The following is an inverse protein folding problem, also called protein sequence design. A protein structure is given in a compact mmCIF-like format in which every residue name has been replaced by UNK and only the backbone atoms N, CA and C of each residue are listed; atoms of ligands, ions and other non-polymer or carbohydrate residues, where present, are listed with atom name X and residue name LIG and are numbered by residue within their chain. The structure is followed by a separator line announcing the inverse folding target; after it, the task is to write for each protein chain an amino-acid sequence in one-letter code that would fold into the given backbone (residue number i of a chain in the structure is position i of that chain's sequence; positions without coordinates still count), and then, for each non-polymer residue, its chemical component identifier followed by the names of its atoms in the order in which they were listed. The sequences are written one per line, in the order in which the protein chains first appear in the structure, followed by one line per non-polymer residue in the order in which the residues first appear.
data_IF_554374382967
#
_entry.id   IF_554374382967
#
_cell.length_a   1.000
_cell.length_b   1.000
_cell.length_c   1.000
_cell.angle_alpha   90.00
_cell.angle_beta   90.00
_cell.angle_gamma   90.00
#
_symmetry.space_group_name_H-M   'P 1'
#
loop_
_entity.id
_entity.type
_entity.pdbx_description
1 polymer ?
#
# COMPACT_ATOMS: atom_id res chain seq x y z
N UNK A 1 17.08 -16.22 -32.90
CA UNK A 1 15.20 -16.26 -32.59
C UNK A 1 15.48 -16.71 -31.36
N UNK A 2 15.87 -18.26 -31.20
CA UNK A 2 15.19 -19.26 -30.16
C UNK A 2 15.56 -18.92 -28.87
N UNK A 3 16.49 -18.67 -28.26
CA UNK A 3 16.69 -18.33 -27.01
C UNK A 3 15.87 -17.31 -26.61
N UNK A 4 15.47 -15.75 -27.02
CA UNK A 4 14.40 -14.78 -26.10
C UNK A 4 13.25 -15.30 -26.64
N UNK A 5 12.61 -15.83 -27.41
CA UNK A 5 11.60 -16.84 -27.32
C UNK A 5 11.67 -17.48 -25.52
N UNK A 6 12.57 -18.18 -26.04
CA UNK A 6 13.14 -18.96 -24.58
C UNK A 6 12.43 -18.50 -23.91
N UNK A 7 13.29 -17.43 -23.06
CA UNK A 7 13.26 -17.12 -21.84
C UNK A 7 12.14 -15.90 -22.01
N UNK A 8 11.43 -15.31 -22.89
CA UNK A 8 10.13 -15.11 -22.65
C UNK A 8 9.35 -16.09 -21.66
N UNK A 9 9.18 -17.06 -22.93
CA UNK A 9 8.21 -18.38 -22.64
C UNK A 9 8.67 -18.89 -20.92
N UNK A 10 9.84 -18.61 -20.71
CA UNK A 10 9.90 -19.29 -19.47
C UNK A 10 9.46 -18.35 -18.08
N UNK A 11 9.98 -16.68 -18.40
CA UNK A 11 9.38 -15.71 -17.66
C UNK A 11 7.76 -15.88 -17.32
N UNK A 12 7.05 -16.19 -18.56
CA UNK A 12 5.65 -16.45 -18.21
C UNK A 12 5.31 -17.30 -18.23
N UNK A 13 5.76 -18.37 -18.20
CA UNK A 13 5.31 -19.96 -17.58
C UNK A 13 5.23 -19.34 -15.81
N UNK A 14 6.57 -18.91 -15.47
CA UNK A 14 6.94 -18.54 -13.95
C UNK A 14 5.97 -17.61 -13.26
N UNK A 15 5.45 -16.43 -14.34
CA UNK A 15 4.32 -15.46 -13.56
C UNK A 15 3.22 -16.30 -13.75
N UNK A 16 2.40 -16.84 -14.59
CA UNK A 16 1.29 -17.77 -14.71
C UNK A 16 1.27 -18.87 -13.22
N UNK A 17 2.19 -19.66 -13.22
CA UNK A 17 2.24 -20.36 -11.62
C UNK A 17 2.34 -19.86 -10.29
N UNK A 18 2.65 -18.07 -10.67
CA UNK A 18 2.66 -17.83 -9.12
C UNK A 18 1.08 -17.60 -8.67
N UNK A 19 0.18 -17.82 -8.64
CA UNK A 19 -0.87 -17.47 -8.24
C UNK A 19 -1.67 -18.71 -7.74
N UNK A 20 -0.81 -20.19 -8.41
CA UNK A 20 -1.04 -21.59 -7.63
C UNK A 20 -0.02 -21.75 -6.23
N UNK A 21 1.65 -21.26 -6.34
CA UNK A 21 1.79 -21.44 -5.56
C UNK A 21 1.49 -20.73 -4.40
N UNK A 22 1.29 -19.19 -4.76
CA UNK A 22 0.61 -18.50 -3.22
C UNK A 22 -0.93 -19.43 -3.03
N UNK A 23 -1.38 -20.21 -3.55
CA UNK A 23 -3.14 -20.54 -2.46
C UNK A 23 -2.53 -21.66 -1.98
N UNK A 24 -1.14 -21.86 -2.17
CA UNK A 24 -1.03 -23.27 -1.74
C UNK A 24 0.30 -23.02 0.21
N UNK A 25 0.53 -21.70 -0.12
CA UNK A 25 1.30 -20.77 0.81
C UNK A 25 0.78 -20.66 2.17
N UNK A 26 0.53 -21.48 3.43
CA UNK A 26 0.13 -20.61 4.47
C UNK A 26 0.50 -19.63 4.85
N UNK A 27 -1.04 -18.33 5.14
CA UNK A 27 -0.38 -17.18 5.02
C UNK A 27 0.20 -16.91 6.34
N UNK A 28 1.90 -17.03 6.55
CA UNK A 28 2.53 -16.45 7.41
C UNK A 28 2.72 -15.27 8.00
N UNK A 29 2.63 -15.01 9.02
CA UNK A 29 2.50 -13.40 9.32
C UNK A 29 4.50 -12.73 9.18
N UNK A 30 4.35 -11.70 9.37
CA UNK A 30 5.92 -11.17 8.77
C UNK A 30 7.03 -11.25 10.89
N UNK A 31 6.18 -11.49 11.66
CA UNK A 31 6.74 -12.31 12.77
C UNK A 31 7.10 -13.44 12.75
N UNK A 32 6.60 -14.18 11.75
CA UNK A 32 6.47 -15.83 11.65
C UNK A 32 8.15 -15.75 10.82
N UNK A 33 7.84 -14.99 10.00
CA UNK A 33 9.11 -15.06 9.46
C UNK A 33 10.59 -15.17 9.64
N UNK A 34 11.04 -15.78 9.28
CA UNK A 34 12.94 -16.17 9.52
C UNK A 34 13.89 -15.85 8.72
N UNK A 35 15.39 -15.62 8.85
CA UNK A 35 16.11 -15.43 7.89
C UNK A 35 16.01 -14.84 6.90
N UNK A 36 16.72 -15.31 5.57
CA UNK A 36 16.25 -14.39 4.13
C UNK A 36 15.04 -14.28 3.41
N UNK A 37 14.03 -14.27 3.98
CA UNK A 37 12.50 -14.27 3.63
C UNK A 37 12.19 -13.00 4.39
N UNK A 38 13.20 -12.99 5.64
CA UNK A 38 12.30 -11.58 6.35
C UNK A 38 13.30 -10.62 5.90
N UNK A 39 14.30 -10.25 5.40
CA UNK A 39 15.80 -9.76 4.63
C UNK A 39 14.36 -9.31 3.39
N UNK A 40 14.04 -10.05 3.09
CA UNK A 40 12.93 -10.05 1.04
C UNK A 40 12.03 -9.25 1.51
N UNK A 41 10.92 -9.44 2.24
CA UNK A 41 10.14 -8.62 2.85
C UNK A 41 10.12 -7.64 3.53
N UNK A 42 11.27 -7.35 4.18
CA UNK A 42 11.90 -5.34 4.44
C UNK A 42 11.99 -4.80 3.19
N UNK A 43 12.94 -5.17 2.57
CA UNK A 43 13.24 -4.70 1.47
C UNK A 43 12.36 -4.53 0.28
N UNK A 44 11.35 -5.08 0.13
CA UNK A 44 10.32 -4.68 -0.92
C UNK A 44 9.15 -4.36 0.05
N UNK A 45 9.19 -3.90 1.22
CA UNK A 45 8.52 -3.10 1.94
C UNK A 45 9.22 -1.26 1.94
N UNK A 46 10.51 -0.99 1.96
CA UNK A 46 11.24 -0.22 1.92
C UNK A 46 11.03 0.49 0.45
N UNK A 47 11.49 -0.69 -0.39
CA UNK A 47 11.10 -0.19 -2.04
C UNK A 47 9.66 0.44 -2.34
N UNK A 48 8.57 -0.54 -1.69
CA UNK A 48 7.47 0.20 -1.99
C UNK A 48 7.10 1.29 -1.32
N UNK A 49 7.67 1.68 -0.17
CA UNK A 49 7.32 3.10 0.82
C UNK A 49 7.19 4.16 -0.34
N UNK A 50 8.51 4.33 -0.89
CA UNK A 50 8.56 5.61 -1.81
C UNK A 50 7.46 5.83 -2.85
N UNK A 51 7.42 4.48 -3.47
CA UNK A 51 6.11 4.46 -4.83
C UNK A 51 4.71 5.03 -4.57
N UNK A 52 4.40 4.22 -2.68
CA UNK A 52 3.02 4.48 -2.08
C UNK A 52 3.56 6.28 -1.41
N UNK A 53 4.91 6.48 -1.43
CA UNK A 53 4.66 7.71 -0.77
C UNK A 53 3.95 9.32 -1.27
N UNK A 54 4.42 9.16 -3.16
CA UNK A 54 3.69 9.65 -4.28
C UNK A 54 2.24 9.59 -4.17
N UNK A 55 1.37 8.62 -4.52
CA UNK A 55 -0.06 8.49 -4.07
C UNK A 55 -0.71 8.76 -2.51
N UNK A 56 0.35 8.49 -1.67
CA UNK A 56 -0.40 9.15 -0.52
C UNK A 56 -0.32 10.50 -0.22
N UNK A 57 0.69 11.56 -1.17
CA UNK A 57 1.13 12.99 -1.02
C UNK A 57 -0.10 13.34 -2.04
N UNK A 58 -1.00 13.02 -2.72
CA UNK A 58 -1.68 13.27 -3.70
C UNK A 58 -3.00 13.08 -3.14
N UNK A 59 -3.32 12.24 -2.30
CA UNK A 59 -4.59 11.87 -1.21
C UNK A 59 -4.62 12.57 -0.08
N UNK A 60 -3.21 13.19 0.10
CA UNK A 60 -3.41 14.16 1.43
C UNK A 60 -3.95 15.30 0.56
N UNK A 61 -2.93 15.60 -0.22
CA UNK A 61 -2.95 16.97 -0.62
C UNK A 61 -4.74 17.54 -1.38
N UNK A 62 -5.38 16.60 -2.12
CA UNK A 62 -6.68 16.50 -2.39
C UNK A 62 -7.56 16.80 -0.96
N UNK A 63 -7.51 15.86 0.24
CA UNK A 63 -7.98 16.13 1.13
C UNK A 63 -7.83 17.40 1.81
N UNK A 64 -6.82 17.87 1.84
CA UNK A 64 -6.78 19.26 2.45
C UNK A 64 -7.31 20.34 1.47
N UNK A 65 -7.17 19.86 0.30
CA UNK A 65 -7.98 21.06 -0.42
C UNK A 65 -9.45 21.04 -0.56
N UNK A 66 -9.87 19.50 -0.32
CA UNK A 66 -11.34 19.68 -0.08
C UNK A 66 -11.89 19.73 0.80
N UNK A 67 -11.23 19.45 2.37
CA UNK A 67 -11.18 19.74 3.55
C UNK A 67 -11.23 21.81 3.43
N UNK A 68 -10.58 22.48 3.25
CA UNK A 68 -10.58 23.55 3.17
C UNK A 68 -11.49 24.38 2.14
N UNK A 69 -11.63 23.83 0.95
CA UNK A 69 -12.71 24.22 -0.13
C UNK A 69 -13.89 23.89 0.97
N UNK A 70 -14.69 22.72 1.48
CA UNK A 70 -15.72 22.72 2.62
C UNK A 70 -15.81 23.60 3.71
N UNK A 71 -14.73 24.08 4.17
CA UNK A 71 -14.84 24.53 5.62
C UNK A 71 -14.93 26.38 5.60
N UNK A 72 -14.22 26.65 3.87
CA UNK A 72 -14.71 28.05 3.63
C UNK A 72 -15.74 28.14 3.21
N UNK A 73 -16.90 27.40 2.17
CA UNK A 73 -17.56 27.19 1.15
C UNK A 73 -18.96 26.76 1.95
N UNK A 74 -18.77 26.21 3.25
CA UNK A 74 -19.57 26.75 4.16
C UNK A 74 -19.89 27.18 5.41
N UNK A 75 -18.98 27.86 5.03
CA UNK A 75 -18.70 29.60 6.54
C UNK A 75 -18.56 29.01 7.50
N UNK A 76 -17.72 27.48 7.78
CA UNK A 76 -18.11 26.90 9.24
C UNK A 76 -18.90 25.65 9.79
N UNK A 77 -20.04 25.85 9.08
CA UNK A 77 -20.71 25.15 9.26
C UNK A 77 -20.60 23.39 9.41
N UNK A 78 -19.98 22.95 8.32
CA UNK A 78 -19.96 21.57 8.22
C UNK A 78 -18.17 21.56 8.78
N UNK A 79 -17.95 22.14 10.04
CA UNK A 79 -16.17 22.12 10.12
C UNK A 79 -16.05 20.74 10.68
N UNK A 80 -16.96 19.50 11.09
CA UNK A 80 -16.89 18.70 11.99
C UNK A 80 -16.19 17.78 10.99
N UNK A 81 -17.16 17.63 9.07
CA UNK A 81 -16.86 16.82 8.43
C UNK A 81 -15.77 17.19 7.36
N UNK A 82 -15.08 18.37 7.20
CA UNK A 82 -14.14 18.90 6.93
C UNK A 82 -13.21 18.86 7.66
N UNK A 83 -12.77 19.11 8.84
CA UNK A 83 -11.93 18.62 9.74
C UNK A 83 -11.65 17.29 10.14
N UNK A 84 -12.45 16.41 10.14
CA UNK A 84 -12.20 14.78 9.56
C UNK A 84 -11.74 14.49 8.41
N UNK A 85 -12.24 14.92 7.43
CA UNK A 85 -11.80 14.54 6.03
C UNK A 85 -10.20 15.24 6.45
N UNK A 86 -9.44 16.33 6.60
CA UNK A 86 -8.54 16.49 6.90
C UNK A 86 -7.56 16.04 7.44
N UNK A 87 -7.84 15.69 8.63
CA UNK A 87 -7.15 14.74 9.92
C UNK A 87 -6.92 13.15 9.07
N UNK A 88 -8.10 12.89 8.29
CA UNK A 88 -8.07 11.02 7.63
C UNK A 88 -6.78 11.47 6.57
N UNK A 89 -6.77 12.46 5.73
CA UNK A 89 -5.74 12.47 5.11
C UNK A 89 -4.52 12.75 5.29
N UNK A 90 -4.39 12.96 6.82
CA UNK A 90 -3.10 13.07 6.90
C UNK A 90 -2.59 12.29 7.90
N UNK A 91 -3.27 11.51 8.77
CA UNK A 91 -2.70 10.27 10.02
C UNK A 91 -2.37 9.36 9.11
N UNK A 92 -3.28 8.90 8.05
CA UNK A 92 -3.34 7.62 7.74
C UNK A 92 -1.97 6.79 7.65
N UNK A 93 -1.40 5.79 7.25
CA UNK A 93 -0.20 5.25 6.96
C UNK A 93 0.94 5.51 6.50
N UNK A 94 1.94 6.31 6.13
CA UNK A 94 3.03 6.19 5.29
C UNK A 94 4.27 5.32 4.86
N UNK A 95 4.08 4.54 5.69
CA UNK A 95 5.18 3.38 5.29
C UNK A 95 4.29 2.06 5.21
N UNK A 96 4.77 1.34 3.90
CA UNK A 96 4.16 -0.04 3.83
C UNK A 96 4.64 -0.61 4.64
N UNK A 97 3.98 -1.47 5.72
CA UNK A 97 4.68 -2.91 6.60
C UNK A 97 4.51 -4.08 5.58
N UNK A 98 6.09 -5.28 5.69
CA UNK A 98 6.61 -6.04 5.25
C UNK A 98 4.80 -6.98 5.21
N UNK A 99 4.08 -7.41 6.53
CA UNK A 99 2.55 -7.71 6.62
C UNK A 99 1.90 -7.45 6.04
N UNK A 100 1.40 -6.26 4.89
CA UNK A 100 1.00 -5.89 4.17
C UNK A 100 1.46 -6.75 2.36
N UNK A 101 2.53 -6.50 2.40
CA UNK A 101 3.26 -7.62 1.05
C UNK A 101 2.62 -9.05 1.34
N UNK A 102 2.72 -9.46 2.54
CA UNK A 102 2.46 -10.69 2.78
C UNK A 102 0.99 -10.81 2.40
N UNK A 103 -0.08 -10.17 1.97
CA UNK A 103 -1.12 -10.74 1.96
C UNK A 103 -2.47 -10.39 3.83
N UNK A 104 -1.91 -9.92 4.47
CA UNK A 104 -1.84 -10.13 5.74
C UNK A 104 -2.60 -8.86 6.36
N UNK A 105 -3.97 -9.54 6.75
CA UNK A 105 -5.05 -7.93 6.98
C UNK A 105 -4.66 -7.12 7.77
N UNK A 106 -3.59 -6.35 8.14
CA UNK A 106 -3.69 -5.31 8.85
C UNK A 106 -3.21 -4.87 7.71
N UNK A 107 -4.57 -4.19 7.19
CA UNK A 107 -4.21 -3.14 5.96
C UNK A 107 -3.75 -2.10 6.38
N UNK A 108 -2.53 -1.78 5.24
CA UNK A 108 -2.31 -0.49 4.96
C UNK A 108 -3.51 0.73 5.16
N UNK A 109 -3.60 1.44 6.76
CA UNK A 109 -4.85 2.46 6.22
C UNK A 109 -4.40 3.39 6.20
N UNK A 110 -4.61 3.73 4.80
CA UNK A 110 -4.22 4.91 3.86
C UNK A 110 -5.40 6.35 3.81
N UNK A 111 -6.29 5.75 4.29
CA UNK A 111 -6.94 6.61 4.88
C UNK A 111 -7.12 7.23 6.03
N UNK A 112 -6.47 6.72 7.64
CA UNK A 112 -5.86 7.23 8.67
C UNK A 112 -7.59 6.94 9.51
N UNK A 113 -7.62 6.62 10.94
CA UNK A 113 -8.20 6.71 11.69
C UNK A 113 -8.85 7.88 12.36
N UNK A 114 -9.97 7.44 12.96
CA UNK A 114 -11.11 8.41 13.12
C UNK A 114 -10.82 8.34 14.66
#
# INVERSE_FOLDING_TARGET
MRLKALIVFTLACAFLVQPLIFSLAEAKTYSETQGLEKVYWTTGSVLMTPVWFGVKTLYTGLGVAAGGVEMIGTLGIAHKDATRLLKNSVTGDWYVPADYLMGNKKTLDIYGHE
#
